data_IF_851516448322
#
_entry.id   IF_851516448322
#
_cell.length_a   1.000
_cell.length_b   1.000
_cell.length_c   1.000
_cell.angle_alpha   90.00
_cell.angle_beta   90.00
_cell.angle_gamma   90.00
#
_symmetry.space_group_name_H-M   'P 1'
#
loop_
_entity.id
_entity.type
_entity.pdbx_description
1 polymer ?
#
# COMPACT_ATOMS: atom_id res chain seq x y z
N UNK A 1 -15.30 2.99 17.74
CA UNK A 1 -13.51 2.63 18.54
C UNK A 1 -12.85 2.24 18.48
N UNK A 2 -11.55 1.75 18.01
CA UNK A 2 -10.70 0.70 18.09
C UNK A 2 -9.06 1.27 19.09
N UNK A 3 -9.86 0.96 20.53
CA UNK A 3 -8.38 1.19 21.19
C UNK A 3 -8.05 0.35 21.97
N UNK A 4 -7.57 -1.21 21.06
CA UNK A 4 -6.69 -1.81 21.18
C UNK A 4 -5.93 -2.68 20.27
N UNK A 5 -5.95 -2.04 18.84
CA UNK A 5 -5.23 -3.14 18.02
C UNK A 5 -4.31 -1.77 17.65
N UNK A 6 -2.83 -2.00 17.19
CA UNK A 6 -2.23 -1.33 16.63
C UNK A 6 -1.69 -0.65 15.30
N UNK A 7 -1.41 0.08 14.58
CA UNK A 7 -1.13 0.14 13.37
C UNK A 7 0.09 -0.23 13.09
N UNK A 8 0.03 -0.87 12.00
CA UNK A 8 1.84 -1.06 11.51
C UNK A 8 1.94 0.19 9.99
N UNK A 9 3.39 0.54 10.44
CA UNK A 9 3.92 2.09 9.41
C UNK A 9 4.39 1.71 9.07
N UNK A 10 4.80 1.98 7.78
CA UNK A 10 6.46 1.45 7.25
C UNK A 10 7.38 2.14 7.62
N UNK A 11 7.58 3.77 7.91
CA UNK A 11 8.17 4.55 8.26
C UNK A 11 7.86 5.97 8.28
N UNK A 12 8.41 7.13 8.95
CA UNK A 12 7.70 8.41 8.77
C UNK A 12 7.57 9.56 8.15
N UNK A 13 8.32 8.55 6.77
CA UNK A 13 7.72 9.47 5.45
C UNK A 13 6.78 8.52 4.99
N UNK A 14 5.97 7.63 5.11
CA UNK A 14 4.70 7.21 4.90
C UNK A 14 3.55 7.79 5.59
N UNK A 15 3.07 8.80 4.91
CA UNK A 15 1.92 9.35 5.14
C UNK A 15 0.50 8.94 4.69
N UNK A 16 0.77 7.89 4.05
CA UNK A 16 -0.74 7.12 3.28
C UNK A 16 -1.67 7.46 4.49
N UNK A 17 -1.02 6.17 5.40
CA UNK A 17 -2.15 5.88 6.77
C UNK A 17 -2.80 7.32 7.72
N UNK A 18 -2.03 8.33 7.65
CA UNK A 18 -2.22 9.22 8.79
C UNK A 18 -2.89 10.39 7.87
N UNK A 19 -2.89 10.25 6.32
CA UNK A 19 -3.73 11.31 5.41
C UNK A 19 -4.95 10.60 4.96
N UNK A 20 -5.33 9.19 5.27
CA UNK A 20 -6.39 8.42 4.85
C UNK A 20 -7.11 8.71 6.11
N UNK A 21 -6.84 8.87 7.37
CA UNK A 21 -7.48 8.83 8.67
C UNK A 21 -7.72 9.94 8.62
N UNK A 22 -7.00 11.26 8.60
CA UNK A 22 -7.31 12.41 8.79
C UNK A 22 -8.43 12.84 7.59
N UNK A 23 -8.40 12.61 6.73
CA UNK A 23 -9.14 12.90 5.23
C UNK A 23 -10.89 12.58 5.76
N UNK A 24 -11.04 10.85 5.79
CA UNK A 24 -11.91 10.09 6.63
C UNK A 24 -12.31 10.11 7.57
N UNK A 25 -11.78 10.58 8.83
CA UNK A 25 -12.53 10.87 9.99
C UNK A 25 -11.84 11.58 10.84
N UNK A 26 -10.91 12.49 10.39
CA UNK A 26 -10.34 14.05 11.08
C UNK A 26 -9.17 13.60 12.56
N UNK A 27 -8.58 12.03 12.01
CA UNK A 27 -8.04 11.91 13.14
C UNK A 27 -6.33 11.72 12.32
N UNK A 28 -5.91 12.14 13.37
CA UNK A 28 -4.31 12.33 13.99
C UNK A 28 -3.00 11.40 14.13
N UNK A 29 -2.32 11.21 13.46
CA UNK A 29 -1.60 9.94 13.67
C UNK A 29 -1.13 9.99 15.22
N UNK A 30 -1.37 10.72 15.61
CA UNK A 30 -0.94 11.28 17.57
C UNK A 30 -1.93 10.23 18.91
N UNK A 31 -3.23 10.15 17.97
CA UNK A 31 -4.33 9.78 18.61
C UNK A 31 -4.35 8.35 18.47
N UNK A 32 -3.46 7.72 17.73
CA UNK A 32 -3.32 6.44 17.68
C UNK A 32 -1.74 5.51 18.10
N UNK A 33 -1.75 4.27 18.75
CA UNK A 33 -1.20 3.32 18.58
C UNK A 33 -0.71 2.93 17.64
N UNK A 34 0.65 2.96 17.26
CA UNK A 34 1.67 2.23 16.17
C UNK A 34 2.82 1.67 16.05
N UNK A 35 3.32 0.90 15.11
CA UNK A 35 4.93 0.77 15.40
C UNK A 35 5.63 0.80 13.89
N UNK A 36 6.66 1.06 13.54
CA UNK A 36 7.33 1.29 12.49
C UNK A 36 8.15 -0.35 11.93
N UNK A 37 7.47 -0.61 10.49
CA UNK A 37 8.56 -1.80 10.14
C UNK A 37 8.59 -1.33 8.58
N UNK A 38 9.94 -1.17 8.43
CA UNK A 38 10.76 -1.05 7.45
C UNK A 38 10.72 -1.72 6.12
N UNK A 39 9.99 -2.77 6.19
CA UNK A 39 10.15 -3.95 5.22
C UNK A 39 8.70 -4.24 4.52
N UNK A 40 8.59 -4.69 3.84
CA UNK A 40 7.30 -4.79 2.51
C UNK A 40 6.62 -6.08 3.34
N UNK A 41 7.41 -7.13 3.61
CA UNK A 41 7.59 -8.45 3.88
C UNK A 41 6.82 -8.77 5.17
N UNK A 42 7.53 -7.86 6.23
CA UNK A 42 7.64 -7.86 7.45
C UNK A 42 6.31 -7.40 8.09
N UNK A 43 5.85 -6.21 7.24
CA UNK A 43 4.86 -4.93 7.05
C UNK A 43 3.62 -5.91 7.07
N UNK A 44 3.10 -6.83 6.33
CA UNK A 44 2.28 -7.81 5.76
C UNK A 44 2.41 -8.75 6.83
N UNK A 45 3.28 -9.34 7.22
CA UNK A 45 3.12 -10.52 8.06
C UNK A 45 2.46 -10.10 9.98
N UNK A 46 3.40 -8.78 10.27
CA UNK A 46 2.79 -7.97 11.09
C UNK A 46 1.20 -7.75 11.10
N UNK A 47 0.76 -7.47 9.74
CA UNK A 47 -0.87 -7.45 9.60
C UNK A 47 -1.90 -8.67 9.81
N UNK A 48 -1.00 -9.58 9.49
CA UNK A 48 -1.13 -10.82 9.91
C UNK A 48 -1.36 -11.39 11.56
N UNK A 49 -0.25 -11.03 11.41
CA UNK A 49 -0.11 -11.33 13.47
C UNK A 49 -1.02 -10.53 14.04
N UNK A 50 -1.78 -9.45 14.03
CA UNK A 50 -3.26 -9.07 14.54
C UNK A 50 -3.27 -7.11 14.75
N UNK A 51 -1.81 -6.61 13.98
CA UNK A 51 -1.91 -5.69 13.85
C UNK A 51 -2.92 -4.73 12.41
N UNK A 52 -3.49 -3.49 12.47
CA UNK A 52 -3.90 -3.28 11.20
C UNK A 52 -2.90 -2.22 10.70
N UNK A 53 -3.17 -2.11 9.31
CA UNK A 53 -2.68 -1.04 8.46
C UNK A 53 -2.82 -1.00 6.81
N UNK A 54 -2.30 0.01 5.94
CA UNK A 54 -3.01 -0.24 4.89
C UNK A 54 -1.96 -0.99 4.07
N UNK A 55 -2.41 -1.92 3.06
CA UNK A 55 -1.17 -2.76 2.50
C UNK A 55 -1.70 -2.99 1.21
N UNK A 56 -1.27 -2.81 -0.09
CA UNK A 56 -1.41 -2.91 -1.08
C UNK A 56 -1.96 -4.42 -1.89
N UNK A 57 -3.44 -4.08 -2.32
CA UNK A 57 -4.31 -5.72 -2.67
C UNK A 57 -3.37 -7.21 -2.96
N UNK A 58 -2.89 -6.65 -4.44
CA UNK A 58 -2.49 -7.57 -4.92
C UNK A 58 -0.94 -8.42 -3.78
N UNK A 59 -0.76 -8.00 -2.57
CA UNK A 59 0.18 -8.42 -1.95
C UNK A 59 -1.00 -9.50 -0.89
N UNK A 60 -2.00 -9.05 -0.39
CA UNK A 60 -2.95 -9.84 0.51
C UNK A 60 -4.40 -10.57 0.06
N UNK A 61 -4.59 -10.49 -1.60
CA UNK A 61 -5.49 -11.12 -2.34
C UNK A 61 -6.20 -12.22 -1.61
N UNK A 62 -5.01 -13.62 -1.92
CA UNK A 62 -5.60 -14.50 -1.66
C UNK A 62 -6.09 -14.66 0.05
N UNK A 63 -5.41 -14.21 0.59
CA UNK A 63 -5.98 -13.94 2.15
C UNK A 63 -7.19 -13.30 2.49
N UNK A 64 -7.65 -12.34 1.78
CA UNK A 64 -9.03 -11.86 1.70
C UNK A 64 -9.64 -12.66 1.06
N UNK A 65 -9.70 -12.94 0.00
CA UNK A 65 -10.56 -14.39 -0.78
C UNK A 65 -10.88 -15.58 0.35
N UNK A 66 -9.39 -15.81 0.85
CA UNK A 66 -9.86 -17.06 2.75
C UNK A 66 -10.51 -16.86 3.86
N UNK A 67 -10.83 -15.29 4.00
CA UNK A 67 -10.79 -14.78 5.00
C UNK A 67 -10.10 -14.89 6.23
N UNK A 68 -8.87 -14.68 5.89
CA UNK A 68 -7.94 -14.60 7.12
C UNK A 68 -7.34 -13.45 7.17
N UNK A 69 -8.16 -12.25 6.51
CA UNK A 69 -7.82 -11.14 6.52
C UNK A 69 -9.42 -10.25 6.35
N UNK A 70 -9.56 -9.07 6.76
CA UNK A 70 -10.51 -8.92 6.42
C UNK A 70 -10.07 -7.13 6.72
N UNK A 71 -11.30 -6.58 5.23
CA UNK A 71 -11.05 -5.03 4.88
C UNK A 71 -12.15 -3.93 6.10
N UNK A 72 -11.09 -3.49 6.92
CA UNK A 72 -11.74 -3.30 8.32
C UNK A 72 -12.54 -1.58 8.05
N UNK A 73 -12.19 -0.60 7.01
CA UNK A 73 -12.75 0.68 6.31
C UNK A 73 -12.49 0.57 4.78
N UNK A 74 -13.77 -0.06 4.61
CA UNK A 74 -13.88 -0.26 2.96
C UNK A 74 -13.94 1.55 2.53
N UNK A 75 -14.34 2.70 3.00
CA UNK A 75 -13.98 4.10 2.78
C UNK A 75 -13.20 4.66 2.83
N UNK A 76 -11.88 3.94 3.00
CA UNK A 76 -10.32 4.09 3.14
C UNK A 76 -9.54 3.61 1.99
N UNK A 77 -10.00 3.56 1.34
CA UNK A 77 -9.33 3.15 -0.09
C UNK A 77 -8.19 4.44 -0.72
N UNK A 78 -7.22 3.77 -0.92
CA UNK A 78 -6.11 4.65 -1.48
C UNK A 78 -5.53 4.32 -2.66
N UNK A 79 -5.62 5.52 -3.89
CA UNK A 79 -5.28 5.16 -5.32
C UNK A 79 -3.77 5.88 -5.37
N UNK A 80 -2.66 5.61 -5.49
CA UNK A 80 -1.28 5.57 -5.30
C UNK A 80 -1.02 5.84 -7.20
N UNK A 81 -1.03 6.73 -7.57
CA UNK A 81 -0.23 6.83 -9.52
C UNK A 81 1.12 6.62 -9.46
N UNK A 82 1.03 5.64 -10.49
CA UNK A 82 2.64 5.05 -10.90
C UNK A 82 3.51 5.85 -12.07
N UNK A 83 3.90 6.14 -11.89
CA UNK A 83 5.17 6.52 -13.10
C UNK A 83 6.55 5.78 -13.06
N UNK A 84 6.55 5.43 -14.66
CA UNK A 84 8.13 4.92 -14.63
C UNK A 84 8.79 6.39 -15.26
N UNK A 85 9.97 6.81 -14.57
CA UNK A 85 10.59 7.87 -15.26
C UNK A 85 11.51 6.88 -15.71
N UNK A 86 12.18 7.58 -17.18
CA UNK A 86 13.22 7.20 -18.15
C UNK A 86 13.94 8.01 -18.74
N UNK A 87 15.25 7.98 -19.05
CA UNK A 87 15.64 8.92 -20.03
C UNK A 87 15.09 9.00 -21.19
N UNK A 88 14.95 10.34 -22.24
CA UNK A 88 14.41 10.06 -23.58
C UNK A 88 15.40 9.43 -24.68
N UNK A 89 16.95 9.28 -23.99
CA UNK A 89 17.52 8.71 -25.30
C UNK A 89 18.40 7.63 -24.72
N UNK A 90 17.80 6.09 -25.00
CA UNK A 90 18.34 5.21 -24.05
C UNK A 90 19.53 4.16 -25.56
N UNK A 91 19.79 3.34 -24.07
CA UNK A 91 21.09 2.28 -24.60
C UNK A 91 19.41 1.44 -25.17
N UNK A 92 19.61 0.51 -26.17
CA UNK A 92 18.77 -0.54 -26.46
C UNK A 92 18.46 -1.72 -25.72
N UNK A 93 19.30 -1.79 -24.42
CA UNK A 93 19.35 -2.59 -23.33
C UNK A 93 17.89 -1.68 -22.28
N UNK A 94 18.02 -0.78 -22.36
CA UNK A 94 16.72 -0.15 -21.62
C UNK A 94 15.91 0.20 -22.05
N UNK A 95 15.40 0.26 -23.50
CA UNK A 95 14.53 0.82 -24.16
C UNK A 95 13.59 -1.06 -23.99
N UNK A 96 14.28 -2.33 -24.06
CA UNK A 96 13.70 -3.29 -24.01
C UNK A 96 13.46 -3.52 -22.01
N UNK A 97 13.98 -3.09 -21.31
CA UNK A 97 13.66 -2.94 -19.94
C UNK A 97 12.64 -2.37 -19.98
N UNK A 98 12.23 -1.14 -20.32
CA UNK A 98 11.19 -0.35 -20.48
C UNK A 98 9.79 -0.75 -21.19
N UNK A 99 9.90 -1.77 -22.41
CA UNK A 99 8.99 -2.11 -22.99
C UNK A 99 8.42 -3.60 -22.05
N UNK A 100 9.04 -4.13 -21.25
CA UNK A 100 9.11 -5.61 -20.27
C UNK A 100 8.52 -4.54 -18.92
N UNK A 101 8.78 -3.61 -18.36
CA UNK A 101 8.24 -3.46 -17.15
C UNK A 101 6.63 -2.59 -17.62
N UNK A 102 6.34 -1.76 -18.30
CA UNK A 102 4.89 -1.48 -19.17
C UNK A 102 4.24 -2.68 -19.23
N UNK A 103 4.64 -3.56 -20.20
CA UNK A 103 3.76 -5.21 -20.45
C UNK A 103 3.59 -5.74 -19.51
N UNK A 104 4.34 -5.97 -18.42
CA UNK A 104 4.04 -6.41 -16.77
C UNK A 104 3.23 -6.00 -15.71
N UNK A 105 3.63 -4.32 -15.83
CA UNK A 105 2.87 -3.72 -14.91
C UNK A 105 1.08 -3.16 -15.56
N UNK A 106 1.29 -3.44 -16.41
CA UNK A 106 -0.29 -3.53 -17.46
C UNK A 106 -1.30 -4.27 -16.72
N UNK A 107 -0.89 -5.41 -16.36
CA UNK A 107 -1.56 -6.27 -15.85
C UNK A 107 -1.76 -6.47 -14.21
N UNK A 108 -0.91 -5.85 -13.72
CA UNK A 108 -1.20 -5.97 -11.96
C UNK A 108 -1.10 -4.54 -11.49
N UNK A 109 -1.27 -3.49 -12.10
CA UNK A 109 -1.50 -2.27 -11.40
C UNK A 109 -2.76 -1.76 -11.78
N UNK A 110 -4.17 -1.64 -10.91
CA UNK A 110 -5.02 -0.93 -11.43
C UNK A 110 -5.30 0.28 -11.94
N UNK A 111 -5.60 0.07 -13.41
CA UNK A 111 -5.55 0.65 -14.12
C UNK A 111 -6.82 2.07 -13.54
N UNK A 112 -6.23 2.85 -12.67
CA UNK A 112 -7.31 4.19 -12.27
C UNK A 112 -7.43 4.97 -13.54
N UNK A 113 -9.29 4.74 -13.66
CA UNK A 113 -9.79 5.17 -14.11
C UNK A 113 -9.95 6.56 -14.02
N UNK A 114 -9.08 7.11 -15.66
CA UNK A 114 -9.27 9.30 -15.64
C UNK A 114 -10.71 9.14 -15.79
#
# INVERSE_FOLDING_TARGET
>A
MLPKASAVIYNDQDHLHSHTLLAQFGLHRQCLSFCYIPSATAFAEAIFSGLYGLVPEYQIADRLENGALVEILPECQCDVPWYWHHWQQQSPALRVLTGVILHQTSSLLNQSRF
#
